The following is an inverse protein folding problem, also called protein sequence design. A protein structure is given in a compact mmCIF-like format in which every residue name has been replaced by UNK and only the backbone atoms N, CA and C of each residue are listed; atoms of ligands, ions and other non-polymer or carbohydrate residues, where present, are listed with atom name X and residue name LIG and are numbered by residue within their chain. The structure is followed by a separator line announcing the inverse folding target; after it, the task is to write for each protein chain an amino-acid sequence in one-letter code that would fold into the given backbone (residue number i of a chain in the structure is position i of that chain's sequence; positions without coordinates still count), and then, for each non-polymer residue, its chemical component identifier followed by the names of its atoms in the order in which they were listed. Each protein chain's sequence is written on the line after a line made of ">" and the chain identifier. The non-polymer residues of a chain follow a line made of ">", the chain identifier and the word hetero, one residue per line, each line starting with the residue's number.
data_IF_363849681111
#
_entry.id   IF_363849681111
#
_cell.length_a   1.000
_cell.length_b   1.000
_cell.length_c   1.000
_cell.angle_alpha   90.00
_cell.angle_beta   90.00
_cell.angle_gamma   90.00
#
_symmetry.space_group_name_H-M   'P 1'
#
loop_
_entity.id
_entity.type
_entity.pdbx_description
1 polymer ?
#
# COMPACT_ATOMS: atom_id res chain seq x y z
N UNK A 1 20.95 6.89 -21.10
CA UNK A 1 21.16 7.68 -21.28
C UNK A 1 21.25 8.17 -19.56
N UNK A 2 22.35 8.55 -18.66
CA UNK A 2 22.08 9.20 -17.41
C UNK A 2 22.14 10.42 -17.08
N UNK A 3 21.01 10.78 -15.98
CA UNK A 3 20.47 11.82 -16.40
C UNK A 3 21.19 12.58 -14.94
N UNK A 4 21.64 13.87 -14.36
CA UNK A 4 22.59 14.31 -13.05
C UNK A 4 21.39 14.96 -12.08
N UNK A 5 20.20 15.29 -13.00
CA UNK A 5 19.31 16.24 -12.21
C UNK A 5 17.78 15.07 -12.25
N UNK A 6 17.00 15.89 -12.08
CA UNK A 6 15.38 15.13 -12.51
C UNK A 6 14.69 15.10 -13.77
N UNK A 7 14.32 14.32 -14.34
CA UNK A 7 13.54 14.20 -15.51
C UNK A 7 12.40 14.64 -15.53
N UNK A 8 11.33 15.45 -15.53
CA UNK A 8 10.09 15.36 -15.84
C UNK A 8 9.51 15.60 -17.39
N UNK A 9 8.55 14.58 -17.84
CA UNK A 9 7.95 14.47 -19.09
C UNK A 9 6.74 15.12 -19.78
N UNK A 10 6.86 15.92 -20.32
CA UNK A 10 5.83 16.80 -20.55
C UNK A 10 5.07 16.66 -22.04
N UNK A 11 5.18 15.54 -22.29
CA UNK A 11 4.81 15.10 -23.74
C UNK A 11 3.64 13.73 -23.38
N UNK A 12 2.29 13.67 -23.93
CA UNK A 12 2.24 12.74 -24.28
C UNK A 12 2.27 11.32 -25.41
N UNK A 13 3.09 10.31 -24.58
CA UNK A 13 3.30 9.70 -26.11
C UNK A 13 3.14 8.24 -25.24
N UNK A 14 3.34 7.34 -26.02
CA UNK A 14 2.83 5.84 -25.64
C UNK A 14 4.16 5.20 -24.83
N UNK A 15 5.72 5.81 -25.14
CA UNK A 15 6.76 5.14 -25.24
C UNK A 15 7.61 6.28 -24.72
N UNK A 16 8.55 5.74 -24.55
CA UNK A 16 10.09 7.42 -23.89
C UNK A 16 11.02 7.51 -25.18
N UNK A 17 10.58 6.90 -25.82
CA UNK A 17 11.76 7.40 -27.11
C UNK A 17 12.93 7.12 -26.64
N UNK A 18 13.41 6.67 -25.50
CA UNK A 18 14.88 7.00 -25.13
C UNK A 18 14.91 5.93 -23.88
N UNK A 19 16.18 5.49 -24.00
CA UNK A 19 16.43 4.48 -22.96
C UNK A 19 17.29 5.20 -21.74
N UNK A 20 16.86 5.30 -20.76
CA UNK A 20 17.31 6.04 -19.29
C UNK A 20 18.36 5.04 -18.84
N UNK A 21 18.98 5.49 -18.44
CA UNK A 21 20.24 4.61 -17.55
C UNK A 21 19.54 5.04 -15.80
N UNK A 22 20.70 5.66 -15.36
CA UNK A 22 20.32 6.28 -14.03
C UNK A 22 19.98 7.59 -13.82
N UNK A 23 18.96 7.86 -13.25
CA UNK A 23 18.36 9.17 -13.08
C UNK A 23 18.75 9.60 -12.08
N UNK A 24 19.28 10.46 -10.99
CA UNK A 24 19.90 10.64 -9.71
C UNK A 24 19.20 11.73 -9.09
N UNK A 25 18.17 12.38 -9.88
CA UNK A 25 16.93 13.45 -9.34
C UNK A 25 15.84 12.06 -9.24
N UNK A 26 14.50 13.27 -9.52
CA UNK A 26 13.15 12.62 -9.48
C UNK A 26 13.08 12.66 -10.97
N UNK A 27 12.48 11.41 -11.08
CA UNK A 27 11.72 10.89 -12.62
C UNK A 27 10.30 10.90 -12.32
N UNK A 28 9.61 11.97 -13.12
CA UNK A 28 8.04 12.00 -13.18
C UNK A 28 7.45 11.92 -14.77
N UNK A 29 6.83 10.72 -15.10
CA UNK A 29 6.21 10.64 -16.09
C UNK A 29 4.55 10.40 -15.78
N UNK A 30 4.07 10.98 -15.04
CA UNK A 30 2.58 10.89 -14.46
C UNK A 30 1.62 11.53 -15.66
N UNK A 31 0.40 11.62 -16.05
CA UNK A 31 -0.42 11.70 -16.79
C UNK A 31 -0.21 11.65 -18.45
N UNK A 32 0.63 10.57 -19.26
CA UNK A 32 1.63 10.45 -20.33
C UNK A 32 0.83 9.32 -21.10
N UNK A 33 -0.20 8.76 -20.66
CA UNK A 33 -1.25 8.00 -21.62
C UNK A 33 -0.38 6.34 -20.98
N UNK A 34 0.84 6.06 -20.91
CA UNK A 34 2.01 5.23 -20.98
C UNK A 34 1.19 3.72 -21.00
N UNK A 35 1.37 3.08 -21.77
CA UNK A 35 1.33 1.39 -21.58
C UNK A 35 2.06 0.79 -21.36
N UNK A 36 3.14 0.61 -21.29
CA UNK A 36 4.86 0.96 -20.58
C UNK A 36 5.84 1.32 -20.41
N UNK A 37 6.62 0.73 -19.08
CA UNK A 37 7.43 1.63 -18.90
C UNK A 37 8.97 1.42 -19.17
N UNK A 38 9.06 0.71 -20.82
CA UNK A 38 9.94 0.42 -21.23
C UNK A 38 10.67 1.35 -22.03
N UNK A 39 12.10 2.04 -21.46
CA UNK A 39 13.03 2.85 -21.79
C UNK A 39 12.85 3.82 -20.13
N UNK A 40 12.34 3.36 -19.28
CA UNK A 40 12.71 3.96 -17.46
C UNK A 40 13.47 3.76 -17.28
N UNK A 41 14.18 4.31 -16.41
CA UNK A 41 15.70 4.38 -15.47
C UNK A 41 15.46 3.18 -14.63
N UNK A 42 16.88 2.32 -14.84
CA UNK A 42 16.81 1.27 -13.51
C UNK A 42 17.22 1.73 -12.14
N UNK A 43 17.37 2.61 -12.05
CA UNK A 43 17.67 3.88 -10.52
C UNK A 43 17.12 4.96 -10.84
N UNK A 44 16.60 4.81 -9.99
CA UNK A 44 16.15 6.94 -9.10
C UNK A 44 16.73 7.08 -7.81
N UNK A 45 17.28 7.83 -7.99
CA UNK A 45 17.85 8.92 -6.21
C UNK A 45 16.87 9.99 -6.13
N UNK A 46 16.09 10.04 -6.32
CA UNK A 46 14.86 10.47 -5.25
C UNK A 46 13.54 10.31 -5.67
N UNK A 47 12.46 10.43 -6.24
CA UNK A 47 11.11 10.06 -6.37
C UNK A 47 10.91 9.22 -7.48
N UNK A 48 9.92 8.61 -7.79
CA UNK A 48 9.77 7.59 -9.34
C UNK A 48 7.75 8.14 -9.19
N UNK A 49 7.77 8.83 -10.05
CA UNK A 49 6.25 8.86 -10.22
C UNK A 49 5.82 8.67 -11.82
N UNK A 50 4.90 7.49 -11.80
CA UNK A 50 4.31 6.85 -13.00
C UNK A 50 2.75 6.90 -12.81
N UNK A 51 2.09 7.85 -12.07
CA UNK A 51 0.74 7.77 -11.89
C UNK A 51 -0.13 7.94 -13.18
N UNK A 52 -1.83 7.80 -13.48
CA UNK A 52 -2.16 8.25 -14.30
C UNK A 52 -1.67 7.61 -15.54
N UNK A 53 -1.45 6.41 -15.67
CA UNK A 53 -1.19 6.28 -17.30
C UNK A 53 -2.42 4.56 -17.53
N UNK A 54 -1.39 4.36 -18.35
CA UNK A 54 -2.64 3.02 -19.14
C UNK A 54 -1.91 1.81 -18.43
N UNK A 55 -0.69 1.52 -18.07
CA UNK A 55 0.13 0.52 -17.51
C UNK A 55 -0.41 -0.26 -17.30
N UNK A 56 -0.46 -1.48 -17.43
CA UNK A 56 -0.67 -3.25 -17.80
C UNK A 56 0.06 -4.14 -16.20
N UNK A 57 1.46 -3.68 -16.26
CA UNK A 57 2.44 -4.34 -15.11
C UNK A 57 3.10 -3.17 -14.98
N UNK A 58 4.11 -3.72 -13.71
CA UNK A 58 5.24 -2.98 -13.24
C UNK A 58 6.44 -3.06 -14.09
N UNK A 59 6.45 -3.97 -14.77
CA UNK A 59 7.62 -4.24 -15.88
C UNK A 59 8.66 -3.31 -16.32
N UNK A 60 9.91 -3.08 -16.31
CA UNK A 60 10.52 -1.76 -16.57
C UNK A 60 10.80 -0.76 -15.20
N UNK A 61 10.19 -0.88 -14.26
CA UNK A 61 10.27 0.04 -13.59
C UNK A 61 11.78 -0.23 -12.82
N UNK A 62 11.76 1.16 -12.09
CA UNK A 62 13.35 1.30 -11.19
C UNK A 62 13.49 0.10 -10.31
N UNK A 63 14.43 -0.74 -10.56
CA UNK A 63 14.49 -1.52 -8.89
C UNK A 63 14.90 -1.01 -7.89
N UNK A 64 15.80 -0.15 -7.80
CA UNK A 64 15.92 0.76 -6.78
C UNK A 64 15.73 3.01 -6.63
N UNK A 65 14.77 2.74 -5.47
CA UNK A 65 13.82 4.30 -5.61
C UNK A 65 14.83 4.93 -4.45
N UNK A 66 14.99 5.65 -4.02
CA UNK A 66 15.36 6.37 -2.92
C UNK A 66 15.02 7.38 -2.27
N UNK A 67 13.76 7.82 -2.88
CA UNK A 67 12.85 8.66 -2.37
C UNK A 67 11.44 7.68 -2.38
N UNK A 68 10.55 8.25 -2.57
CA UNK A 68 8.97 7.74 -3.04
C UNK A 68 8.84 7.36 -4.24
N UNK A 69 8.12 5.94 -4.51
CA UNK A 69 7.57 5.54 -5.61
C UNK A 69 5.93 5.43 -5.58
N UNK A 70 5.36 5.97 -6.87
CA UNK A 70 3.84 6.52 -7.33
C UNK A 70 3.54 5.46 -8.23
N UNK A 71 2.60 4.63 -8.33
CA UNK A 71 2.25 3.84 -9.55
C UNK A 71 0.84 3.96 -9.58
N UNK A 72 0.03 4.85 -8.89
CA UNK A 72 -1.33 4.96 -8.88
C UNK A 72 -2.36 5.40 -9.89
N UNK A 73 -3.53 4.98 -9.72
CA UNK A 73 -3.93 5.45 -10.96
C UNK A 73 -3.91 4.74 -12.00
N UNK A 74 -3.54 3.68 -12.10
CA UNK A 74 -3.17 2.57 -13.26
C UNK A 74 -4.00 1.55 -13.46
N UNK A 75 -5.61 1.64 -13.78
CA UNK A 75 -6.72 0.36 -13.48
C UNK A 75 -6.57 -0.61 -14.10
N UNK A 76 -5.46 -1.09 -15.11
CA UNK A 76 -5.24 -2.57 -15.34
C UNK A 76 -4.14 -3.26 -14.70
N UNK A 77 -3.49 -2.38 -13.71
CA UNK A 77 -2.22 -3.44 -12.88
C UNK A 77 -3.20 -3.99 -12.37
N UNK A 78 -3.00 -5.54 -11.96
CA UNK A 78 -3.41 -6.31 -10.97
C UNK A 78 -2.60 -7.08 -10.32
N UNK A 79 -1.21 -6.62 -10.04
CA UNK A 79 -0.14 -7.16 -8.90
C UNK A 79 1.00 -6.38 -9.03
N UNK A 80 1.64 -6.54 -8.10
CA UNK A 80 3.11 -5.22 -7.43
C UNK A 80 4.32 -6.11 -8.54
N UNK A 81 4.33 -6.84 -9.05
CA UNK A 81 5.17 -7.96 -9.46
C UNK A 81 5.85 -7.17 -10.56
N UNK A 82 7.47 -6.97 -10.48
CA UNK A 82 8.24 -5.91 -10.84
C UNK A 82 8.06 -4.50 -10.18
N UNK A 83 7.21 -4.59 -8.80
CA UNK A 83 7.63 -2.62 -8.52
C UNK A 83 8.99 -3.02 -7.92
N UNK A 84 9.81 -1.79 -7.43
CA UNK A 84 11.01 -1.62 -7.01
C UNK A 84 10.93 -2.71 -5.52
N UNK A 85 12.14 -2.99 -5.57
CA UNK A 85 12.42 -3.84 -4.53
C UNK A 85 13.05 -3.16 -2.92
N UNK A 86 13.32 -2.01 -3.49
CA UNK A 86 14.05 -0.68 -2.46
C UNK A 86 13.55 0.33 -2.92
N UNK A 87 12.81 1.09 -2.19
CA UNK A 87 11.29 2.49 -1.74
C UNK A 87 12.29 2.97 -0.69
N UNK A 88 13.04 3.73 -0.61
CA UNK A 88 12.97 4.93 0.38
C UNK A 88 12.23 5.43 1.62
N UNK A 89 10.99 6.10 1.15
CA UNK A 89 9.97 6.47 1.63
C UNK A 89 8.82 5.87 1.34
N UNK A 90 8.15 6.92 0.60
CA UNK A 90 6.63 5.89 0.52
C UNK A 90 6.32 5.12 -0.85
N UNK A 91 5.12 4.45 -0.60
CA UNK A 91 4.95 3.99 -1.60
C UNK A 91 3.41 3.61 -1.78
N UNK A 92 2.86 4.33 -3.33
CA UNK A 92 1.63 4.53 -3.53
C UNK A 92 1.65 3.35 -4.74
N UNK A 93 0.00 2.72 -4.23
CA UNK A 93 -0.19 1.72 -5.47
C UNK A 93 -2.23 1.64 -5.42
N UNK A 94 -2.64 2.89 -5.02
CA UNK A 94 -3.89 3.29 -5.09
C UNK A 94 -4.32 3.50 -6.15
N UNK A 95 -6.03 2.88 -6.37
CA UNK A 95 -6.61 2.92 -7.53
C UNK A 95 -5.76 1.96 -8.66
N UNK A 96 -5.51 0.36 -8.26
CA UNK A 96 -4.90 0.14 -9.75
C UNK A 96 -5.65 -0.64 -10.25
N UNK A 97 -6.42 -1.32 -9.78
CA UNK A 97 -7.20 -2.49 -9.52
C UNK A 97 -6.34 -3.86 -9.36
N UNK A 98 -5.56 -3.54 -8.13
CA UNK A 98 -4.61 -4.97 -7.57
C UNK A 98 -5.41 -5.40 -7.14
N UNK A 99 -5.70 -6.86 -7.12
CA UNK A 99 -5.73 -8.32 -6.31
C UNK A 99 -5.27 -8.58 -5.78
N UNK A 100 -3.55 -9.18 -5.62
CA UNK A 100 -2.52 -9.13 -5.13
C UNK A 100 -1.70 -8.21 -4.49
N UNK A 101 -0.77 -8.54 -3.31
CA UNK A 101 0.10 -7.63 -3.06
C UNK A 101 1.56 -7.69 -3.47
N UNK A 102 1.62 -9.20 -4.55
CA UNK A 102 2.94 -10.17 -4.54
C UNK A 102 3.85 -8.97 -5.23
N UNK A 103 5.01 -9.51 -5.22
CA UNK A 103 5.76 -7.98 -5.50
C UNK A 103 6.09 -6.76 -4.38
N UNK A 104 5.29 -6.56 -3.42
CA UNK A 104 5.44 -5.17 -2.42
C UNK A 104 6.73 -5.19 -1.89
N UNK A 105 7.82 -4.37 -1.39
CA UNK A 105 8.95 -4.40 -0.67
C UNK A 105 8.29 -4.52 0.77
N UNK A 106 9.68 -5.22 1.15
CA UNK A 106 9.34 -5.51 2.33
C UNK A 106 9.25 -4.46 3.89
N UNK A 107 10.09 -3.79 3.29
CA UNK A 107 9.97 -2.55 4.60
C UNK A 107 9.66 -1.57 3.53
N UNK A 108 8.62 -0.84 4.43
CA UNK A 108 8.32 1.00 3.97
C UNK A 108 8.94 1.86 5.15
N UNK A 109 9.49 2.53 4.88
CA UNK A 109 10.11 3.70 6.23
C UNK A 109 9.30 5.14 5.96
N UNK A 110 7.82 5.10 5.08
CA UNK A 110 6.90 5.86 5.27
C UNK A 110 5.51 5.40 5.27
N UNK A 111 4.75 5.70 4.31
CA UNK A 111 3.22 4.93 4.04
C UNK A 111 3.36 4.65 2.89
N UNK A 112 2.51 3.59 2.93
CA UNK A 112 1.57 2.64 2.04
C UNK A 112 0.57 2.40 1.91
N UNK A 113 0.23 2.94 0.27
CA UNK A 113 -1.10 2.72 0.44
C UNK A 113 -1.70 2.19 -0.60
N UNK A 114 -2.50 1.10 -0.27
CA UNK A 114 -2.88 -0.25 -1.56
C UNK A 114 -4.62 0.28 -1.68
N UNK A 115 -4.90 1.28 -0.97
CA UNK A 115 -6.27 1.96 -0.92
C UNK A 115 -7.06 1.96 -2.50
N UNK A 116 -8.48 1.48 -2.34
CA UNK A 116 -9.36 1.52 -3.38
C UNK A 116 -8.98 0.69 -4.76
N UNK A 117 -8.74 -0.67 -4.24
CA UNK A 117 -8.18 -2.11 -4.99
C UNK A 117 -8.95 -3.01 -4.73
N UNK A 118 -8.81 -4.04 -5.13
CA UNK A 118 -9.50 -5.32 -5.13
C UNK A 118 -8.95 -6.43 -4.88
N UNK A 119 -8.30 -6.11 -2.69
CA UNK A 119 -7.89 -7.01 -2.47
C UNK A 119 -8.58 -7.70 -1.65
N UNK A 120 -8.87 -8.86 -1.52
CA UNK A 120 -9.46 -10.18 -0.60
C UNK A 120 -8.41 -10.25 1.11
N UNK A 121 -7.44 -9.94 0.29
CA UNK A 121 -6.55 -10.42 1.46
C UNK A 121 -5.18 -9.48 2.04
N UNK A 122 -4.41 -9.63 2.95
CA UNK A 122 -3.10 -8.60 2.73
C UNK A 122 -2.08 -9.07 2.53
N UNK A 123 -1.99 -11.01 2.21
CA UNK A 123 -0.94 -11.55 1.90
C UNK A 123 0.32 -10.86 0.98
N UNK A 124 1.07 -10.78 1.32
CA UNK A 124 2.61 -10.58 0.98
C UNK A 124 2.18 -8.87 0.51
N UNK A 125 1.66 -8.45 1.59
CA UNK A 125 2.24 -6.90 2.01
C UNK A 125 3.30 -6.80 3.16
N UNK A 126 4.09 -5.40 3.00
CA UNK A 126 5.28 -5.52 3.76
C UNK A 126 5.39 -5.72 4.95
N UNK A 127 5.96 -6.02 5.30
CA UNK A 127 6.36 -6.58 7.21
C UNK A 127 6.58 -5.26 7.92
N UNK A 128 6.70 -4.58 7.41
CA UNK A 128 6.76 -3.38 8.20
C UNK A 128 6.73 -2.01 7.16
N UNK A 129 5.54 -1.21 7.99
CA UNK A 129 5.19 0.02 7.60
C UNK A 129 5.47 0.62 8.67
N UNK A 130 6.67 2.09 8.80
CA UNK A 130 6.45 3.07 9.58
C UNK A 130 5.56 4.21 10.19
N UNK A 131 5.08 4.56 9.20
CA UNK A 131 4.00 5.95 8.84
C UNK A 131 2.64 4.65 9.00
N UNK A 132 1.96 5.10 7.64
CA UNK A 132 0.65 4.93 7.34
C UNK A 132 0.64 3.78 6.55
N UNK A 133 -0.21 2.59 6.98
CA UNK A 133 -0.39 1.38 5.99
C UNK A 133 -2.21 1.33 5.98
N UNK A 134 -2.56 1.98 4.60
CA UNK A 134 -3.60 2.77 4.15
C UNK A 134 -4.41 1.23 2.73
N UNK A 135 -5.08 0.51 3.24
CA UNK A 135 -5.75 -0.57 2.47
C UNK A 135 -7.38 -0.67 2.48
N UNK A 136 -7.82 0.47 2.75
CA UNK A 136 -8.97 1.28 2.55
C UNK A 136 -10.20 0.97 1.33
N UNK A 137 -11.10 0.97 1.07
CA UNK A 137 -11.78 0.61 0.15
C UNK A 137 -11.39 -0.53 -0.56
N UNK A 138 -11.20 -1.53 0.18
CA UNK A 138 -11.04 -3.28 -0.34
C UNK A 138 -11.72 -4.27 -0.15
N UNK A 139 -12.68 -5.76 -1.23
CA UNK A 139 -13.28 -6.03 -0.91
C UNK A 139 -12.46 -7.17 0.61
N UNK A 140 -12.01 -6.49 1.68
CA UNK A 140 -10.92 -7.80 2.35
C UNK A 140 -12.21 -8.38 3.11
N UNK A 141 -11.86 -9.73 3.11
CA UNK A 141 -12.45 -11.02 4.07
C UNK A 141 -11.81 -11.00 5.54
N UNK A 142 -10.18 -11.06 5.14
CA UNK A 142 -9.15 -11.35 5.70
C UNK A 142 -8.24 -10.33 6.45
N UNK A 143 -7.62 -10.13 7.53
CA UNK A 143 -6.78 -9.44 7.39
C UNK A 143 -5.16 -10.17 7.57
N UNK A 144 -5.38 -11.31 6.87
CA UNK A 144 -4.04 -12.24 6.65
C UNK A 144 -3.23 -11.53 5.95
N UNK A 145 -2.01 -11.94 6.55
CA UNK A 145 -0.62 -10.61 5.70
C UNK A 145 -0.27 -9.11 6.23
N UNK A 146 -1.36 -9.01 7.40
CA UNK A 146 -1.19 -7.22 7.02
C UNK A 146 0.46 -7.34 8.27
N UNK A 147 0.81 -6.04 7.96
CA UNK A 147 2.06 -5.69 8.73
C UNK A 147 2.59 -6.05 10.19
N UNK A 148 3.49 -6.62 10.85
CA UNK A 148 3.77 -6.92 12.19
C UNK A 148 4.08 -6.03 12.79
N UNK A 149 4.47 -4.75 11.86
CA UNK A 149 4.63 -3.18 12.53
C UNK A 149 4.37 -2.38 11.43
N UNK A 150 3.46 -1.28 11.98
CA UNK A 150 3.09 -0.14 11.67
C UNK A 150 3.01 0.87 12.30
N UNK A 151 2.68 1.98 11.82
CA UNK A 151 2.42 3.35 12.58
C UNK A 151 1.03 3.11 12.74
N UNK A 152 0.32 3.40 11.69
CA UNK A 152 -1.30 3.44 11.38
C UNK A 152 -2.12 2.82 10.88
N UNK A 153 -3.33 2.12 11.03
CA UNK A 153 -3.77 1.42 9.67
C UNK A 153 -4.90 2.21 9.48
N UNK A 154 -5.58 2.31 8.08
CA UNK A 154 -6.67 2.78 7.25
C UNK A 154 -7.29 1.54 6.80
N UNK A 155 -8.86 1.52 7.36
CA UNK A 155 -9.39 0.41 6.50
C UNK A 155 -10.97 0.68 6.59
N UNK A 156 -11.36 -0.11 5.69
CA UNK A 156 -13.05 0.23 5.25
C UNK A 156 -13.56 -1.05 6.93
N UNK A 157 -14.43 -0.73 7.44
CA UNK A 157 -14.82 -1.50 8.39
C UNK A 157 -16.11 -2.50 7.54
N UNK A 158 -16.24 -3.46 8.12
CA UNK A 158 -17.13 -4.60 7.76
C UNK A 158 -17.26 -5.61 8.87
N UNK A 159 -18.86 -5.58 9.38
CA UNK A 159 -18.66 -6.60 10.25
C UNK A 159 -17.99 -8.20 10.61
N UNK A 160 -17.85 -8.72 9.51
CA UNK A 160 -17.42 -9.72 9.29
C UNK A 160 -15.78 -9.87 8.99
N UNK A 161 -15.42 -8.64 8.95
CA UNK A 161 -14.15 -8.43 8.92
C UNK A 161 -13.44 -9.03 10.07
N UNK A 162 -12.10 -9.60 10.46
CA UNK A 162 -11.54 -9.93 11.39
C UNK A 162 -10.75 -8.93 11.54
N UNK A 163 -10.31 -8.02 13.07
CA UNK A 163 -9.88 -6.97 13.42
C UNK A 163 -8.73 -7.22 14.18
N UNK A 164 -8.67 -8.07 14.79
CA UNK A 164 -7.28 -8.20 16.03
C UNK A 164 -5.72 -8.33 15.36
N UNK A 165 -5.42 -7.96 13.96
CA UNK A 165 -4.01 -8.20 13.33
C UNK A 165 -4.48 -5.95 13.60
N UNK A 166 -5.57 -5.48 13.20
CA UNK A 166 -5.13 -3.66 13.77
C UNK A 166 -4.77 -3.29 14.64
N UNK A 167 -4.34 -4.49 16.27
CA UNK A 167 -3.88 -4.24 16.91
C UNK A 167 -2.21 -4.23 16.73
N UNK A 168 -1.57 -4.66 15.66
CA UNK A 168 -0.38 -4.33 15.33
C UNK A 168 0.19 -2.94 15.28
N UNK A 169 -0.98 -1.58 15.16
CA UNK A 169 -0.86 -0.44 14.65
C UNK A 169 -0.35 -0.08 16.11
N UNK A 170 0.62 0.80 15.83
CA UNK A 170 1.74 1.34 17.29
C UNK A 170 0.53 2.78 17.65
N UNK A 171 0.19 3.73 16.31
CA UNK A 171 -0.56 5.30 16.64
C UNK A 171 -1.81 5.22 16.38
N UNK A 172 -2.49 4.56 15.63
CA UNK A 172 -3.48 4.78 15.20
C UNK A 172 -4.67 3.55 14.57
N UNK A 173 -5.96 3.10 14.56
CA UNK A 173 -6.63 2.76 13.89
C UNK A 173 -7.87 3.47 13.25
N UNK A 174 -7.93 3.61 12.09
CA UNK A 174 -8.73 4.54 11.50
C UNK A 174 -9.78 3.98 10.56
N UNK A 175 -10.99 4.27 10.82
CA UNK A 175 -12.00 3.47 10.07
C UNK A 175 -12.36 4.23 8.68
N UNK A 176 -12.15 4.23 7.75
CA UNK A 176 -12.42 5.47 6.45
C UNK A 176 -13.58 4.94 5.39
N UNK A 177 -14.27 5.37 4.07
CA UNK A 177 -14.80 5.04 3.74
C UNK A 177 -16.06 4.02 3.91
N UNK A 178 -16.40 3.05 3.05
CA UNK A 178 -18.00 2.30 3.90
C UNK A 178 -19.24 2.95 4.16
N UNK A 179 -20.44 2.26 4.18
CA UNK A 179 -21.55 2.73 4.67
C UNK A 179 -21.80 2.51 5.84
N UNK A 180 -20.70 1.71 6.45
CA UNK A 180 -21.40 0.99 7.99
C UNK A 180 -19.69 1.60 8.65
N UNK A 181 -19.99 2.18 9.86
CA UNK A 181 -18.97 2.12 11.43
C UNK A 181 -18.66 0.93 11.83
N UNK A 182 -17.59 0.78 12.98
CA UNK A 182 -17.69 0.06 13.86
C UNK A 182 -17.79 0.35 15.20
N UNK A 183 -19.05 -0.30 15.51
CA UNK A 183 -20.04 -0.10 17.18
C UNK A 183 -18.58 0.93 17.68
N UNK A 184 -19.30 1.68 18.65
CA UNK A 184 -18.16 2.53 19.64
C UNK A 184 -17.71 1.70 20.83
N UNK A 185 -18.35 0.40 21.08
CA UNK A 185 -17.90 -0.48 21.60
C UNK A 185 -16.98 -1.47 20.99
N UNK A 186 -16.43 -1.56 20.05
CA UNK A 186 -15.10 -2.64 19.07
C UNK A 186 -14.31 -1.20 18.55
N UNK A 187 -14.62 0.22 18.31
CA UNK A 187 -13.55 0.97 18.82
C UNK A 187 -12.43 1.14 20.07
N UNK A 188 -13.41 1.72 20.77
CA UNK A 188 -12.57 1.59 22.20
C UNK A 188 -12.23 0.20 22.64
N UNK A 189 -12.20 -0.87 22.36
CA UNK A 189 -11.67 -2.29 22.51
C UNK A 189 -10.16 -2.23 21.90
N UNK A 190 -10.54 -1.72 20.70
CA UNK A 190 -8.98 -1.84 19.60
C UNK A 190 -8.14 -0.77 20.28
N UNK A 191 -8.83 0.08 20.41
CA UNK A 191 -7.85 1.65 20.92
C UNK A 191 -7.48 1.33 22.81
N UNK A 192 -8.03 0.47 23.23
CA UNK A 192 -7.87 0.12 24.59
C UNK A 192 -6.72 -0.79 24.30
N UNK A 193 -6.30 -1.63 23.41
CA UNK A 193 -5.56 -2.90 23.17
C UNK A 193 -4.54 -2.73 21.85
N UNK A 194 -4.80 -1.33 21.51
CA UNK A 194 -3.31 -1.34 20.68
C UNK A 194 -1.97 -1.29 20.67
N UNK A 195 -1.24 -2.07 19.62
CA UNK A 195 0.20 -1.72 20.64
C UNK A 195 0.78 -3.04 21.38
N UNK A 196 -0.71 -3.56 21.76
CA UNK A 196 -0.53 -5.04 22.57
C UNK A 196 0.17 -6.42 22.28
N UNK A 197 0.91 -6.73 23.17
CA UNK A 197 1.50 -8.34 22.75
C UNK A 197 0.78 -9.13 22.67
N UNK A 198 0.80 -10.20 22.35
CA UNK A 198 -0.33 -11.59 21.96
C UNK A 198 -1.05 -11.63 23.12
N UNK A 199 -0.61 -11.91 24.38
CA UNK A 199 -1.73 -11.87 25.72
C UNK A 199 -2.23 -10.47 25.51
N UNK A 200 -2.27 -9.70 25.23
CA UNK A 200 -3.54 -8.44 25.33
C UNK A 200 -4.12 -8.48 23.99
N UNK A 201 -4.09 -9.39 23.07
CA UNK A 201 -4.49 -9.25 22.06
C UNK A 201 -5.65 -10.19 22.00
N UNK A 202 -5.94 -11.42 22.92
CA UNK A 202 -6.57 -12.17 23.19
C UNK A 202 -7.26 -11.77 24.03
N UNK A 203 -6.89 -11.28 25.09
CA UNK A 203 -7.83 -10.20 26.05
C UNK A 203 -8.63 -9.42 25.46
N UNK A 204 -8.37 -8.91 24.24
CA UNK A 204 -9.42 -7.76 23.54
C UNK A 204 -10.20 -9.07 22.66
N UNK A 205 -9.69 -10.20 21.98
CA UNK A 205 -10.82 -10.58 21.14
C UNK A 205 -11.78 -11.38 22.57
N UNK A 206 -11.47 -12.09 23.31
CA UNK A 206 -12.33 -12.31 24.60
C UNK A 206 -13.51 -11.22 25.09
N UNK A 207 -12.85 -10.06 24.84
CA UNK A 207 -14.04 -8.49 25.07
C UNK A 207 -15.02 -8.85 24.39
N UNK A 208 -14.43 -8.91 23.02
CA UNK A 208 -15.06 -8.32 21.87
C UNK A 208 -16.23 -9.69 22.12
N UNK A 209 -15.30 -10.77 21.89
CA UNK A 209 -16.65 -11.78 22.09
C UNK A 209 -17.82 -11.85 23.01
N UNK A 210 -17.38 -11.49 24.23
CA UNK A 210 -18.55 -11.51 25.26
C UNK A 210 -19.28 -10.03 24.95
N UNK A 211 -19.13 -9.15 24.55
CA UNK A 211 -19.44 -8.03 23.72
C UNK A 211 -20.67 -8.39 22.65
N UNK A 212 -20.28 -9.43 22.13
CA UNK A 212 -21.07 -9.92 20.73
C UNK A 212 -20.62 -9.78 19.23
N UNK A 213 -19.11 -9.61 19.23
CA UNK A 213 -18.41 -9.36 18.06
C UNK A 213 -17.40 -10.48 17.47
N UNK A 214 -18.23 -11.69 17.56
CA UNK A 214 -17.26 -12.61 17.71
C UNK A 214 -16.95 -12.66 15.88
N UNK A 215 -16.76 -12.44 15.04
CA UNK A 215 -16.73 -12.03 13.86
C UNK A 215 -15.76 -10.68 13.67
N UNK A 216 -15.39 -9.96 14.23
CA UNK A 216 -13.88 -9.27 14.19
C UNK A 216 -13.37 -9.35 15.51
N UNK A 217 -13.58 -10.47 16.61
CA UNK A 217 -12.68 -11.27 17.40
C UNK A 217 -11.60 -12.34 16.67
N UNK A 218 -11.66 -12.34 15.28
CA UNK A 218 -11.04 -13.79 14.71
C UNK A 218 -9.72 -13.01 14.03
N UNK A 219 -8.71 -14.09 14.17
CA UNK A 219 -7.16 -13.80 13.63
C UNK A 219 -7.36 -13.79 11.80
#
# INVERSE_FOLDING_TARGET
>A
VDVHGSVRMKSHAPEFGVQFGEVYGDFFCWNMTLKSLVGAPHRVGRDFNCESNLLTSLEHTPTHVTGSFSCAYNHLIRSLTHAPTHVGANFNCARCGITSLEGSPHIIHGWFDCAHNQLTTLDHAPKQVTDLFDCSNNPLTSMAGAPTLMGSIELTYDTHLPLLRCLNAQLGINFIGGDTYPPREVQNLLERYMGSDRAGMLKCAVEMIRAGFKENARW
#
